data_IF_192570842458
#
_entry.id   IF_192570842458
#
_cell.length_a   1.000
_cell.length_b   1.000
_cell.length_c   1.000
_cell.angle_alpha   90.00
_cell.angle_beta   90.00
_cell.angle_gamma   90.00
#
_symmetry.space_group_name_H-M   'P 1'
#
loop_
_entity.id
_entity.type
_entity.pdbx_description
1 polymer ?
#
# COMPACT_ATOMS: atom_id res chain seq x y z
N UNK A 1 8.00 42.42 -21.87
CA UNK A 1 6.34 42.21 -22.32
C UNK A 1 6.19 40.83 -22.47
N UNK A 2 6.79 40.22 -23.66
CA UNK A 2 6.50 38.86 -23.94
C UNK A 2 7.18 37.90 -23.25
N UNK A 3 8.52 38.41 -21.94
CA UNK A 3 8.53 37.52 -21.00
C UNK A 3 8.13 37.50 -19.85
N UNK A 4 7.46 38.01 -19.42
CA UNK A 4 6.23 38.94 -18.38
C UNK A 4 5.33 38.08 -18.33
N UNK A 5 4.54 38.18 -20.04
CA UNK A 5 3.54 37.54 -19.99
C UNK A 5 3.75 35.69 -19.82
N UNK A 6 4.79 35.21 -20.50
CA UNK A 6 4.89 33.87 -20.36
C UNK A 6 5.68 33.51 -19.06
N UNK A 7 6.06 34.41 -18.37
CA UNK A 7 6.20 34.09 -16.69
C UNK A 7 4.94 34.46 -15.75
N UNK A 8 4.56 34.66 -16.41
CA UNK A 8 2.61 34.93 -15.38
C UNK A 8 2.02 33.54 -15.66
N UNK A 9 2.40 33.55 -17.19
CA UNK A 9 1.36 32.09 -17.73
C UNK A 9 1.99 30.89 -16.72
N UNK A 10 2.88 31.11 -16.70
CA UNK A 10 3.79 29.56 -15.77
C UNK A 10 3.17 29.44 -14.56
N UNK A 11 3.13 31.04 -14.36
CA UNK A 11 3.06 31.08 -12.65
C UNK A 11 0.93 30.69 -12.53
N UNK A 12 0.70 30.99 -13.36
CA UNK A 12 -0.82 30.60 -13.72
C UNK A 12 -0.99 29.02 -13.58
N UNK A 13 -0.48 28.68 -14.61
CA UNK A 13 -0.46 27.33 -14.70
C UNK A 13 0.07 26.65 -13.50
N UNK A 14 1.63 27.14 -13.04
CA UNK A 14 1.75 26.30 -11.43
C UNK A 14 0.75 26.18 -10.49
N UNK A 15 -0.11 27.54 -10.19
CA UNK A 15 -0.79 28.03 -9.27
C UNK A 15 -2.40 26.87 -9.54
N UNK A 16 -2.44 26.75 -10.72
CA UNK A 16 -3.66 25.64 -11.19
C UNK A 16 -3.12 24.49 -10.93
N UNK A 17 -2.13 23.53 -11.22
CA UNK A 17 -1.52 22.57 -11.20
C UNK A 17 -1.43 22.39 -9.21
N UNK A 18 -1.28 23.21 -8.69
CA UNK A 18 -1.16 22.98 -7.04
C UNK A 18 -2.23 23.01 -6.62
N UNK A 19 -3.33 23.72 -7.27
CA UNK A 19 -4.28 23.83 -6.94
C UNK A 19 -5.53 22.20 -6.84
N UNK A 20 -5.00 21.95 -8.34
CA UNK A 20 -5.85 20.65 -8.31
C UNK A 20 -4.87 19.37 -7.67
N UNK A 21 -3.74 19.70 -7.33
CA UNK A 21 -2.98 18.73 -6.36
C UNK A 21 -3.10 18.60 -4.93
N UNK A 22 -4.00 19.65 -4.09
CA UNK A 22 -3.97 19.70 -3.41
C UNK A 22 -5.86 20.17 -3.15
N UNK A 23 -6.51 19.21 -4.19
CA UNK A 23 -8.03 19.46 -3.97
C UNK A 23 -7.90 17.55 -3.68
N UNK A 24 -7.02 16.96 -4.96
CA UNK A 24 -7.12 15.34 -4.17
C UNK A 24 -6.36 15.06 -3.15
N UNK A 25 -5.78 15.76 -2.68
CA UNK A 25 -5.07 15.58 -1.36
C UNK A 25 -5.97 16.07 -0.23
N UNK A 26 -6.80 16.82 -0.56
CA UNK A 26 -7.60 17.13 0.66
C UNK A 26 -8.52 16.16 1.03
N UNK A 27 -8.99 15.03 -0.18
CA UNK A 27 -10.17 14.14 0.14
C UNK A 27 -8.93 12.71 0.25
N UNK A 28 -8.06 12.62 0.93
CA UNK A 28 -7.26 12.02 1.73
C UNK A 28 -7.06 12.52 2.80
N UNK A 29 -7.14 13.83 3.43
CA UNK A 29 -6.11 14.20 4.87
C UNK A 29 -7.40 14.50 5.91
N UNK A 30 -8.64 14.62 6.03
CA UNK A 30 -9.69 14.88 6.58
C UNK A 30 -9.13 13.98 7.86
N UNK A 31 -8.68 12.84 7.89
CA UNK A 31 -8.53 11.95 8.93
C UNK A 31 -6.53 11.83 9.57
N UNK A 32 -6.02 12.80 9.97
CA UNK A 32 -5.17 13.14 10.34
C UNK A 32 -4.53 11.40 11.39
N UNK A 33 -5.44 10.92 11.67
CA UNK A 33 -5.31 9.85 12.52
C UNK A 33 -4.36 8.87 11.37
N UNK A 34 -5.83 8.50 10.62
CA UNK A 34 -5.87 7.18 9.61
C UNK A 34 -5.11 7.70 8.40
N UNK A 35 -4.55 8.90 8.27
CA UNK A 35 -3.30 9.23 7.59
C UNK A 35 -2.30 8.83 8.02
N UNK A 36 -1.93 9.27 9.28
CA UNK A 36 -0.35 8.53 9.89
C UNK A 36 -0.25 6.75 10.11
N UNK A 37 -1.73 5.94 10.24
CA UNK A 37 -1.76 4.91 10.69
C UNK A 37 -1.76 4.08 9.07
N UNK A 38 -2.10 4.56 8.40
CA UNK A 38 -2.10 4.23 7.16
C UNK A 38 -0.57 4.24 6.81
N UNK A 39 -0.23 4.96 6.82
CA UNK A 39 1.54 5.37 6.22
C UNK A 39 2.24 4.33 7.20
N UNK A 40 1.77 3.92 8.58
CA UNK A 40 2.70 3.39 9.04
C UNK A 40 2.48 1.70 8.60
N UNK A 41 1.06 1.28 7.95
CA UNK A 41 1.28 -0.12 7.64
C UNK A 41 1.28 0.15 6.34
N UNK A 42 1.77 0.75 5.61
CA UNK A 42 2.47 0.60 4.32
C UNK A 42 3.71 0.53 4.46
N UNK A 43 4.26 1.13 5.27
CA UNK A 43 5.85 0.72 6.09
C UNK A 43 6.02 -0.64 6.49
N UNK A 44 4.98 -1.15 6.85
CA UNK A 44 4.90 -2.28 7.67
C UNK A 44 4.93 -3.68 6.76
N UNK A 45 4.72 -3.66 5.39
CA UNK A 45 4.51 -3.99 4.53
C UNK A 45 5.60 -4.57 3.75
N UNK A 46 6.31 -2.82 3.54
CA UNK A 46 7.58 -3.02 2.94
C UNK A 46 8.77 -3.75 3.54
N UNK A 47 8.83 -3.21 5.21
CA UNK A 47 9.62 -4.11 6.16
C UNK A 47 9.48 -5.76 5.66
N UNK A 48 8.35 -6.03 6.31
CA UNK A 48 8.06 -7.40 5.80
C UNK A 48 8.52 -7.96 4.78
N UNK A 49 8.13 -7.09 3.44
CA UNK A 49 9.05 -7.77 1.96
C UNK A 49 10.59 -7.61 2.39
N UNK A 50 11.13 -6.75 2.84
CA UNK A 50 12.68 -6.55 2.77
C UNK A 50 13.27 -7.36 3.54
N UNK A 51 12.36 -8.16 4.76
CA UNK A 51 12.82 -9.22 5.53
C UNK A 51 12.83 -10.50 5.13
N UNK A 52 11.71 -11.11 3.78
CA UNK A 52 12.13 -12.10 3.51
C UNK A 52 13.28 -11.92 2.14
N UNK A 53 13.31 -10.65 1.31
CA UNK A 53 13.74 -10.77 0.16
C UNK A 53 15.65 -11.09 0.34
N UNK A 54 15.63 -10.31 1.97
CA UNK A 54 16.94 -10.32 1.85
C UNK A 54 17.48 -11.43 2.57
N UNK A 55 16.50 -12.51 2.55
CA UNK A 55 17.37 -14.52 3.11
C UNK A 55 17.03 -14.85 1.60
N UNK A 56 16.49 -14.23 0.68
CA UNK A 56 16.11 -15.43 -0.83
C UNK A 56 17.59 -15.78 -1.20
N UNK A 57 18.53 -15.19 -0.99
CA UNK A 57 20.16 -15.25 -1.43
C UNK A 57 20.80 -16.72 -0.75
N UNK A 58 19.99 -17.01 0.16
CA UNK A 58 20.28 -18.49 1.07
C UNK A 58 19.81 -19.53 0.30
N UNK A 59 18.62 -19.72 -0.18
CA UNK A 59 17.87 -21.16 -0.98
C UNK A 59 17.37 -21.72 0.38
N UNK A 60 17.33 -21.29 1.30
CA UNK A 60 16.59 -22.01 2.51
C UNK A 60 15.38 -22.20 2.30
N UNK A 61 14.31 -23.55 2.93
CA UNK A 61 13.10 -23.21 3.51
C UNK A 61 13.23 -22.69 4.32
N UNK A 62 12.28 -21.76 4.27
CA UNK A 62 11.47 -21.15 5.90
C UNK A 62 10.10 -21.21 5.54
N UNK A 63 9.11 -20.76 7.03
CA UNK A 63 8.06 -20.11 7.12
C UNK A 63 7.74 -18.71 7.19
N UNK A 64 7.51 -17.81 6.63
CA UNK A 64 7.38 -16.35 6.52
C UNK A 64 6.66 -16.26 7.40
N UNK A 65 7.13 -15.20 8.50
CA UNK A 65 6.31 -14.94 10.02
C UNK A 65 5.09 -13.85 9.72
N UNK A 66 4.23 -13.88 9.48
CA UNK A 66 3.16 -13.22 9.57
C UNK A 66 2.95 -12.26 9.81
N UNK A 67 2.92 -10.77 9.39
CA UNK A 67 2.68 -9.68 9.95
C UNK A 67 1.34 -9.16 10.60
N UNK A 68 0.89 -9.74 11.65
CA UNK A 68 -0.56 -9.47 12.27
C UNK A 68 -0.97 -7.74 12.51
N UNK A 69 0.64 -6.98 12.13
CA UNK A 69 0.32 -5.59 12.18
C UNK A 69 -1.39 -4.75 11.71
N UNK A 70 -1.59 -5.12 10.56
CA UNK A 70 -2.50 -5.21 9.85
C UNK A 70 -3.79 -6.18 10.16
N UNK A 71 -3.80 -7.18 11.16
CA UNK A 71 -5.13 -7.53 11.11
C UNK A 71 -5.24 -6.73 12.93
N UNK A 72 -4.36 -6.41 13.47
CA UNK A 72 -4.68 -5.78 14.81
C UNK A 72 -5.17 -4.41 14.89
N UNK A 73 -4.54 -3.61 13.90
CA UNK A 73 -4.98 -2.41 13.14
C UNK A 73 -6.39 -2.45 12.90
N UNK A 74 -6.54 -3.08 11.67
CA UNK A 74 -7.88 -3.17 11.27
C UNK A 74 -9.19 -3.80 12.77
N UNK A 75 -8.72 -4.47 13.21
CA UNK A 75 -9.96 -4.96 14.42
C UNK A 75 -9.87 -4.00 15.08
N UNK A 76 -8.94 -2.74 15.74
CA UNK A 76 -9.22 -1.79 16.36
C UNK A 76 -10.04 -1.06 15.47
N UNK A 77 -9.97 -0.56 14.69
CA UNK A 77 -10.31 0.54 13.42
C UNK A 77 -12.05 0.17 13.35
N UNK A 78 -12.33 -1.31 13.06
CA UNK A 78 -13.62 -1.48 13.09
C UNK A 78 -14.69 -1.44 14.44
N UNK A 79 -13.71 -1.93 15.09
CA UNK A 79 -14.64 -1.38 17.02
C UNK A 79 -14.69 0.41 17.53
N UNK A 80 -13.96 1.13 16.46
CA UNK A 80 -14.05 2.46 17.13
C UNK A 80 -14.85 3.34 16.11
N UNK A 81 -15.31 2.79 14.76
CA UNK A 81 -15.62 3.16 13.79
C UNK A 81 -16.94 3.10 14.02
N UNK A 82 -18.37 3.87 13.16
CA UNK A 82 -19.39 3.40 13.28
C UNK A 82 -19.80 3.22 12.20
N UNK A 83 -18.63 3.00 10.81
CA UNK A 83 -18.92 3.66 9.40
C UNK A 83 -18.73 1.99 8.60
N UNK A 84 -19.36 1.87 7.59
CA UNK A 84 -19.56 1.65 6.48
C UNK A 84 -18.90 1.24 5.47
N UNK A 85 -17.91 1.16 5.93
CA UNK A 85 -16.52 0.64 5.20
C UNK A 85 -16.20 -1.04 4.63
N UNK A 86 -16.98 -1.88 4.98
CA UNK A 86 -16.86 -3.19 4.97
C UNK A 86 -16.24 -3.57 3.75
N UNK A 87 -16.54 -3.21 2.51
CA UNK A 87 -16.23 -3.33 1.15
C UNK A 87 -14.43 -3.19 1.77
N UNK A 88 -14.23 -2.15 1.04
CA UNK A 88 -12.99 -2.11 1.56
C UNK A 88 -11.82 -2.37 2.49
N UNK A 89 -12.63 -2.63 3.93
CA UNK A 89 -11.74 -3.30 4.71
C UNK A 89 -11.65 -4.73 4.27
N UNK A 90 -13.14 -5.34 3.46
CA UNK A 90 -13.22 -6.81 3.48
C UNK A 90 -11.95 -7.46 2.07
N UNK A 91 -11.74 -5.77 1.30
CA UNK A 91 -10.70 -6.22 0.34
C UNK A 91 -9.68 -6.24 0.96
N UNK A 92 -9.27 -5.41 1.87
CA UNK A 92 -8.00 -4.76 2.41
C UNK A 92 -7.43 -6.10 3.24
N UNK A 93 -8.23 -7.11 4.00
CA UNK A 93 -8.28 -8.17 4.56
C UNK A 93 -7.45 -9.55 3.75
N UNK A 94 -8.46 -9.55 2.62
CA UNK A 94 -8.05 -10.73 1.83
C UNK A 94 -6.67 -10.30 0.75
N UNK A 95 -6.45 -9.02 0.32
CA UNK A 95 -5.41 -8.25 -0.01
C UNK A 95 -4.12 -8.94 1.20
N UNK A 96 -4.14 -8.66 2.32
CA UNK A 96 -3.19 -8.84 2.89
C UNK A 96 -2.66 -10.30 3.20
N UNK A 97 -4.00 -11.34 3.33
CA UNK A 97 -3.75 -12.41 3.56
C UNK A 97 -2.92 -13.23 2.41
N UNK A 98 -3.35 -12.76 0.84
CA UNK A 98 -2.94 -13.02 -0.55
C UNK A 98 -1.25 -12.58 -0.15
N UNK A 99 -0.56 -11.26 0.07
CA UNK A 99 0.16 -10.88 0.13
C UNK A 99 1.65 -11.73 1.01
N UNK A 100 0.85 -12.76 2.23
CA UNK A 100 1.61 -13.43 3.06
C UNK A 100 2.18 -14.15 2.27
N UNK A 101 0.46 -15.36 1.70
CA UNK A 101 0.75 -16.33 0.71
C UNK A 101 1.48 -16.08 -0.43
N UNK A 102 1.42 -15.11 -0.80
CA UNK A 102 2.33 -14.84 -1.93
C UNK A 102 3.86 -15.02 -1.67
N UNK A 103 4.48 -13.99 -0.61
CA UNK A 103 5.17 -14.20 0.02
C UNK A 103 6.20 -15.65 0.56
N UNK A 104 4.94 -16.66 1.15
CA UNK A 104 5.19 -18.00 1.44
C UNK A 104 5.71 -18.84 0.07
N UNK A 105 5.00 -18.67 -0.98
CA UNK A 105 5.12 -19.13 -1.93
C UNK A 105 6.44 -18.56 -2.92
N UNK A 106 7.02 -17.61 -2.65
CA UNK A 106 8.23 -17.15 -2.99
C UNK A 106 9.33 -17.79 -2.62
N UNK A 107 9.08 -17.78 -1.20
CA UNK A 107 10.10 -18.90 -0.51
C UNK A 107 10.27 -20.00 -0.45
N UNK A 108 9.15 -20.57 -0.89
CA UNK A 108 9.54 -22.15 -1.44
C UNK A 108 9.61 -22.44 -2.55
N UNK A 109 9.51 -21.59 -3.62
CA UNK A 109 9.66 -21.70 -5.07
C UNK A 109 11.19 -21.39 -5.02
N UNK A 110 11.92 -19.93 -4.32
CA UNK A 110 13.40 -19.72 -4.70
C UNK A 110 13.87 -20.99 -3.83
N UNK A 111 13.73 -21.83 -2.58
CA UNK A 111 14.27 -22.96 -1.47
C UNK A 111 14.38 -24.05 -2.52
N UNK A 112 13.53 -23.92 -3.70
CA UNK A 112 13.56 -25.57 -5.05
C UNK A 112 13.78 -25.13 -6.02
N UNK A 113 14.76 -23.75 -5.87
CA UNK A 113 15.80 -23.57 -7.39
C UNK A 113 15.12 -23.71 -8.20
N UNK A 114 13.81 -23.08 -8.49
CA UNK A 114 12.76 -23.00 -9.44
C UNK A 114 13.62 -21.91 -10.54
N UNK A 115 12.73 -22.08 -11.68
CA UNK A 115 13.34 -21.29 -13.11
C UNK A 115 13.08 -19.57 -12.29
N UNK A 116 14.27 -18.69 -13.11
CA UNK A 116 14.14 -17.28 -12.56
C UNK A 116 12.62 -17.03 -13.36
N UNK A 117 12.03 -17.45 -14.54
CA UNK A 117 10.94 -16.85 -15.09
C UNK A 117 9.84 -17.24 -13.77
N UNK A 118 9.66 -18.23 -13.45
CA UNK A 118 8.92 -18.62 -12.15
C UNK A 118 8.86 -17.80 -11.09
N UNK A 119 10.67 -17.47 -10.63
CA UNK A 119 10.49 -16.71 -9.51
C UNK A 119 10.13 -15.25 -9.67
N UNK A 120 10.31 -14.23 -11.15
CA UNK A 120 9.80 -13.35 -11.57
C UNK A 120 8.38 -13.33 -10.73
N UNK A 121 7.63 -14.40 -12.15
CA UNK A 121 6.15 -14.28 -11.92
C UNK A 121 6.01 -14.14 -10.12
N UNK A 122 6.42 -14.63 -9.33
CA UNK A 122 6.03 -14.66 -7.89
C UNK A 122 6.52 -13.62 -7.13
N UNK A 123 7.71 -13.02 -7.30
CA UNK A 123 7.49 -11.47 -6.95
C UNK A 123 6.50 -10.85 -7.70
N UNK A 124 6.51 -10.61 -8.90
CA UNK A 124 5.43 -10.21 -9.25
C UNK A 124 3.88 -10.24 -8.40
N UNK A 125 4.23 -11.32 -8.38
CA UNK A 125 2.53 -11.72 -7.62
C UNK A 125 2.39 -10.79 -6.12
N UNK A 126 3.29 -10.94 -5.39
CA UNK A 126 3.73 -10.11 -4.12
C UNK A 126 3.90 -8.89 -4.88
N UNK A 127 4.37 -7.78 -5.10
CA UNK A 127 4.27 -6.58 -5.80
C UNK A 127 2.69 -6.01 -5.72
N UNK A 128 2.17 -6.90 -6.60
CA UNK A 128 0.82 -6.29 -7.49
C UNK A 128 -0.20 -6.32 -5.94
N UNK A 129 0.13 -6.99 -5.05
CA UNK A 129 -0.66 -7.59 -3.86
C UNK A 129 -0.48 -6.25 -2.78
N UNK A 130 0.88 -6.07 -2.70
CA UNK A 130 1.48 -5.03 -2.16
C UNK A 130 0.60 -3.22 -2.68
N UNK A 131 1.25 -3.46 -4.07
CA UNK A 131 0.57 -1.76 -4.38
C UNK A 131 -1.38 -1.82 -4.54
N UNK A 132 -1.92 -3.54 -4.13
CA UNK A 132 -3.40 -3.51 -4.02
C UNK A 132 -3.83 -3.16 -2.40
N UNK A 133 -2.84 -3.15 -1.97
CA UNK A 133 -3.24 -3.19 -0.25
C UNK A 133 -2.82 -1.26 -0.19
N UNK A 134 -1.91 -0.50 -0.68
CA UNK A 134 -1.31 0.69 -0.90
C UNK A 134 -2.87 1.59 -1.70
N UNK A 135 -3.36 0.69 -2.18
CA UNK A 135 -4.42 1.45 -2.92
C UNK A 135 -5.73 1.35 -2.12
N UNK A 136 -6.09 0.14 -1.58
CA UNK A 136 -7.23 0.14 -0.53
C UNK A 136 -7.09 0.61 0.16
N UNK A 137 -5.64 1.16 1.47
CA UNK A 137 -5.42 1.92 2.30
C UNK A 137 -5.80 3.46 1.89
N UNK A 138 -5.59 3.95 0.75
CA UNK A 138 -5.84 5.02 0.55
C UNK A 138 -7.39 5.40 -0.12
N UNK A 139 -7.81 4.48 -0.73
CA UNK A 139 -9.57 4.39 -0.96
C UNK A 139 -10.08 3.94 0.60
N UNK A 140 -9.40 3.48 1.68
CA UNK A 140 -9.71 3.90 2.96
C UNK A 140 -9.92 5.36 3.63
N UNK A 141 -9.19 6.04 3.42
CA UNK A 141 -8.93 7.44 3.45
C UNK A 141 -9.67 8.60 2.87
N UNK A 142 -10.06 8.20 1.70
CA UNK A 142 -11.35 8.76 0.73
C UNK A 142 -12.46 8.30 1.24
N UNK A 143 -12.75 7.17 1.72
CA UNK A 143 -14.36 6.37 2.38
C UNK A 143 -14.57 7.23 3.84
N UNK A 144 -13.53 7.71 4.47
CA UNK A 144 -13.96 8.59 5.95
C UNK A 144 -13.59 9.95 5.57
N UNK A 145 -13.21 10.40 4.06
CA UNK A 145 -13.46 11.93 3.73
C UNK A 145 -15.05 12.41 3.33
N UNK A 146 -15.94 11.04 3.18
CA UNK A 146 -16.92 11.07 2.36
C UNK A 146 -18.67 11.22 3.07
N UNK A 147 -18.04 11.11 4.87
CA UNK A 147 -18.62 11.31 5.88
C UNK A 147 -19.22 12.69 6.15
#
# INVERSE_FOLDING_TARGET
>A
MAKDITQMSNSLLSAASRASFLEESRDEVCDVNLVYDTAKLKVEVLKNKDEVYSQLGKYNSWKVVPNKNMDTWVHKYINSTSNNNEKTIKSLKTSNTLFQDNLQLLVDANANKESNDVLNNKAKEVEEESLKIFTLLNQLKKDACKR
#
